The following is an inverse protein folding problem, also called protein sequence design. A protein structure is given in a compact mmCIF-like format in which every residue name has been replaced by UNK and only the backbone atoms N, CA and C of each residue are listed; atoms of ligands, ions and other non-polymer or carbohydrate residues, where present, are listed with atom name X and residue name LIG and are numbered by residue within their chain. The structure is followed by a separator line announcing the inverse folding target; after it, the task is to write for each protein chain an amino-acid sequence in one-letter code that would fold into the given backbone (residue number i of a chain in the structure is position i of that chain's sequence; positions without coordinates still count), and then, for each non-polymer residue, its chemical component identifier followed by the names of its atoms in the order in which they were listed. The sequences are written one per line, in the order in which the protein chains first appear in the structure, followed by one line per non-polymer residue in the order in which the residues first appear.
data_IF_402289454865
#
_entry.id   IF_402289454865
#
_cell.length_a   1.000
_cell.length_b   1.000
_cell.length_c   1.000
_cell.angle_alpha   90.00
_cell.angle_beta   90.00
_cell.angle_gamma   90.00
#
_symmetry.space_group_name_H-M   'P 1'
#
loop_
_entity.id
_entity.type
_entity.pdbx_description
1 polymer ?
2 non-polymer ?
3 non-polymer ?
4 non-polymer ?
5 non-polymer ?
6 non-polymer ?
7 water ?
#
# COMPACT_ATOMS: atom_id res chain seq x y z
N UNK A 17 16.53 -15.02 -8.24
CA UNK A 17 15.52 -14.14 -8.90
C UNK A 17 16.02 -13.32 -10.12
N UNK A 18 15.08 -13.13 -10.99
CA UNK A 18 15.29 -12.34 -12.22
C UNK A 18 15.09 -10.83 -11.89
N UNK A 19 15.79 -9.97 -12.63
CA UNK A 19 15.58 -8.54 -12.41
C UNK A 19 14.13 -8.12 -12.57
N UNK A 20 13.35 -8.75 -13.50
CA UNK A 20 11.98 -8.37 -13.79
C UNK A 20 11.02 -8.99 -12.78
N UNK A 21 11.45 -9.74 -11.80
CA UNK A 21 10.54 -10.33 -10.82
C UNK A 21 9.82 -9.23 -9.99
N UNK A 22 8.61 -9.59 -9.59
CA UNK A 22 7.85 -8.74 -8.66
C UNK A 22 7.52 -9.56 -7.45
N UNK A 23 8.12 -9.24 -6.32
CA UNK A 23 7.93 -10.00 -5.08
C UNK A 23 6.45 -10.05 -4.69
N UNK A 24 6.07 -11.13 -4.04
CA UNK A 24 4.69 -11.40 -3.67
C UNK A 24 4.10 -10.18 -2.94
N UNK A 25 2.93 -9.76 -3.38
CA UNK A 25 2.23 -8.66 -2.78
C UNK A 25 1.54 -8.93 -1.49
N UNK A 26 1.10 -7.86 -0.82
CA UNK A 26 0.18 -8.10 0.26
C UNK A 26 -1.14 -8.63 -0.23
N UNK A 27 -1.91 -9.33 0.64
CA UNK A 27 -3.14 -10.02 0.22
C UNK A 27 -4.38 -9.21 0.54
N UNK A 28 -4.22 -8.14 1.32
CA UNK A 28 -5.36 -7.22 1.57
C UNK A 28 -4.82 -5.77 1.50
N UNK A 29 -5.72 -4.89 1.28
CA UNK A 29 -5.46 -3.45 1.57
C UNK A 29 -6.24 -3.12 2.79
N UNK A 30 -5.69 -2.18 3.59
CA UNK A 30 -6.32 -1.89 4.85
C UNK A 30 -6.39 -0.36 5.01
N UNK A 31 -7.45 0.09 5.69
CA UNK A 31 -7.61 1.48 6.05
C UNK A 31 -8.10 1.62 7.45
N UNK A 32 -7.89 2.80 8.02
CA UNK A 32 -8.58 3.20 9.22
C UNK A 32 -9.87 3.95 8.86
N UNK A 33 -10.98 3.62 9.49
CA UNK A 33 -12.25 4.35 9.36
C UNK A 33 -12.11 5.72 10.02
N UNK A 34 -13.17 6.51 9.92
CA UNK A 34 -13.21 7.85 10.55
C UNK A 34 -13.00 7.71 12.05
N UNK A 35 -13.41 6.57 12.67
CA UNK A 35 -13.20 6.38 14.05
C UNK A 35 -11.96 5.55 14.37
N UNK A 36 -11.14 5.35 13.37
CA UNK A 36 -9.88 4.62 13.43
C UNK A 36 -10.01 3.11 13.46
N UNK A 37 -11.19 2.57 13.44
CA UNK A 37 -11.32 1.09 13.30
C UNK A 37 -10.68 0.63 12.01
N UNK A 38 -9.92 -0.43 12.09
CA UNK A 38 -9.33 -1.04 10.93
C UNK A 38 -10.32 -1.78 10.12
N UNK A 39 -10.16 -1.76 8.78
CA UNK A 39 -11.02 -2.47 7.85
C UNK A 39 -10.15 -2.95 6.73
N UNK A 40 -10.30 -4.23 6.34
CA UNK A 40 -9.48 -4.92 5.36
C UNK A 40 -10.33 -5.34 4.16
N UNK A 41 -9.72 -5.29 3.00
CA UNK A 41 -10.31 -5.57 1.72
C UNK A 41 -9.47 -6.55 0.94
N UNK A 42 -10.04 -7.67 0.51
CA UNK A 42 -9.35 -8.59 -0.37
C UNK A 42 -10.24 -9.26 -1.33
N UNK A 43 -9.67 -10.18 -2.15
CA UNK A 43 -10.42 -10.86 -3.18
C UNK A 43 -10.51 -12.32 -2.80
N UNK A 44 -11.74 -12.86 -2.79
CA UNK A 44 -11.98 -14.25 -2.43
C UNK A 44 -11.96 -15.15 -3.64
N UNK A 45 -12.25 -16.47 -3.31
CA UNK A 45 -12.28 -17.45 -4.38
C UNK A 45 -13.34 -17.34 -5.35
N UNK A 46 -14.37 -16.53 -5.06
CA UNK A 46 -15.40 -16.14 -5.94
C UNK A 46 -15.11 -14.96 -6.85
N UNK A 47 -13.87 -14.52 -6.74
CA UNK A 47 -13.38 -13.34 -7.45
C UNK A 47 -14.09 -12.05 -7.11
N UNK A 48 -14.70 -11.99 -5.97
CA UNK A 48 -15.38 -10.73 -5.49
C UNK A 48 -14.49 -10.16 -4.40
N UNK A 49 -14.66 -8.85 -4.21
CA UNK A 49 -14.05 -8.19 -3.05
C UNK A 49 -14.87 -8.39 -1.82
N UNK A 50 -14.28 -8.83 -0.73
CA UNK A 50 -14.92 -8.90 0.55
C UNK A 50 -14.14 -8.03 1.54
N UNK A 51 -14.81 -7.64 2.62
CA UNK A 51 -14.20 -6.83 3.65
C UNK A 51 -14.65 -7.18 5.01
N UNK A 52 -13.89 -6.81 6.01
CA UNK A 52 -14.10 -7.11 7.41
C UNK A 52 -13.53 -6.00 8.23
N UNK A 53 -14.06 -5.75 9.38
CA UNK A 53 -13.65 -4.62 10.19
C UNK A 53 -13.65 -4.95 11.65
N UNK A 54 -12.84 -4.19 12.39
CA UNK A 54 -12.90 -4.19 13.80
C UNK A 54 -14.24 -3.56 14.25
N UNK A 55 -14.91 -4.14 15.26
CA UNK A 55 -16.13 -3.53 15.77
C UNK A 55 -15.86 -2.31 16.66
N UNK A 56 -14.72 -2.29 17.27
CA UNK A 56 -14.16 -1.19 18.09
C UNK A 56 -12.74 -1.00 17.90
N UNK A 57 -12.17 0.26 18.06
CA UNK A 57 -10.83 0.53 17.58
C UNK A 57 -9.53 0.14 18.28
N UNK A 58 -9.30 -1.14 18.45
CA UNK A 58 -8.12 -1.60 19.11
C UNK A 58 -7.86 -3.03 18.64
N UNK A 59 -6.58 -3.44 18.85
CA UNK A 59 -6.20 -4.71 18.01
C UNK A 59 -6.92 -6.02 18.50
N UNK A 60 -7.10 -6.07 19.80
CA UNK A 60 -7.90 -7.11 20.54
C UNK A 60 -9.38 -7.13 20.34
N UNK A 61 -9.94 -6.23 19.47
CA UNK A 61 -11.39 -6.21 19.33
C UNK A 61 -11.92 -7.44 18.50
N UNK A 62 -13.16 -7.68 18.71
CA UNK A 62 -13.96 -8.59 17.80
C UNK A 62 -14.00 -7.95 16.44
N UNK A 63 -14.08 -8.79 15.46
CA UNK A 63 -14.24 -8.35 14.08
C UNK A 63 -15.68 -8.68 13.65
N UNK A 64 -16.20 -7.91 12.73
CA UNK A 64 -17.56 -8.07 12.30
C UNK A 64 -17.88 -9.31 11.54
N UNK A 65 -16.97 -9.85 10.79
CA UNK A 65 -17.22 -10.97 9.88
C UNK A 65 -17.13 -10.48 8.44
N UNK A 66 -16.88 -11.41 7.54
CA UNK A 66 -16.64 -11.04 6.18
C UNK A 66 -17.90 -10.75 5.46
N UNK A 67 -17.93 -9.61 4.79
CA UNK A 67 -19.04 -9.07 4.00
C UNK A 67 -18.66 -8.89 2.57
N UNK A 68 -19.53 -9.28 1.63
CA UNK A 68 -19.20 -9.26 0.23
C UNK A 68 -19.69 -8.03 -0.52
N UNK A 69 -18.88 -7.48 -1.42
CA UNK A 69 -19.36 -6.57 -2.40
C UNK A 69 -19.76 -7.42 -3.62
N UNK A 70 -20.96 -7.27 -4.16
CA UNK A 70 -21.25 -8.04 -5.42
C UNK A 70 -20.41 -7.56 -6.55
N UNK A 71 -19.92 -8.45 -7.37
CA UNK A 71 -19.19 -8.11 -8.56
C UNK A 71 -17.85 -8.81 -8.69
N UNK A 72 -17.56 -9.34 -9.89
CA UNK A 72 -16.33 -10.00 -10.13
C UNK A 72 -15.28 -8.97 -10.48
N UNK A 73 -14.11 -9.13 -9.88
CA UNK A 73 -13.01 -8.20 -10.10
C UNK A 73 -11.75 -8.93 -10.55
N UNK A 74 -10.78 -8.12 -11.06
CA UNK A 74 -9.63 -8.63 -11.68
C UNK A 74 -8.36 -7.87 -11.23
N UNK A 75 -8.34 -7.24 -10.03
CA UNK A 75 -7.11 -6.74 -9.44
C UNK A 75 -7.23 -6.80 -7.96
N UNK A 76 -6.11 -6.55 -7.30
CA UNK A 76 -6.16 -6.27 -5.86
C UNK A 76 -6.95 -4.97 -5.67
N UNK A 77 -7.80 -4.87 -4.67
CA UNK A 77 -8.50 -3.63 -4.38
C UNK A 77 -7.61 -2.69 -3.58
N UNK A 78 -7.82 -1.40 -3.76
CA UNK A 78 -7.13 -0.39 -3.02
C UNK A 78 -8.13 0.44 -2.30
N UNK A 79 -7.86 0.85 -1.10
CA UNK A 79 -8.84 1.62 -0.30
C UNK A 79 -8.14 2.86 0.23
N UNK A 80 -8.96 3.95 0.34
CA UNK A 80 -8.51 5.15 1.02
C UNK A 80 -9.66 5.73 1.76
N UNK A 81 -9.37 6.46 2.84
CA UNK A 81 -10.37 7.24 3.51
C UNK A 81 -10.50 8.62 2.86
N UNK A 82 -11.69 9.00 2.45
CA UNK A 82 -11.93 10.37 1.97
C UNK A 82 -11.67 11.36 3.07
N UNK A 83 -11.52 12.64 2.70
CA UNK A 83 -11.46 13.73 3.67
C UNK A 83 -12.70 14.01 4.44
N UNK A 84 -13.82 13.31 4.18
CA UNK A 84 -14.98 13.36 4.96
C UNK A 84 -15.18 12.07 5.73
N UNK A 85 -14.15 11.30 5.86
CA UNK A 85 -14.15 10.10 6.68
C UNK A 85 -14.66 8.87 6.03
N UNK A 86 -15.25 8.95 4.85
CA UNK A 86 -15.87 7.78 4.17
C UNK A 86 -14.86 6.95 3.46
N UNK A 87 -14.80 5.61 3.69
CA UNK A 87 -13.90 4.80 2.94
C UNK A 87 -14.39 4.64 1.48
N UNK A 88 -13.41 4.50 0.57
CA UNK A 88 -13.67 4.31 -0.88
C UNK A 88 -12.64 3.34 -1.41
N UNK A 89 -13.15 2.35 -2.13
CA UNK A 89 -12.34 1.26 -2.64
C UNK A 89 -12.37 1.32 -4.16
N UNK A 90 -11.23 1.00 -4.72
CA UNK A 90 -10.96 1.02 -6.18
C UNK A 90 -10.51 -0.36 -6.60
N UNK A 91 -10.97 -0.80 -7.79
CA UNK A 91 -10.56 -2.13 -8.27
C UNK A 91 -10.79 -2.20 -9.75
N UNK A 92 -10.11 -3.16 -10.39
CA UNK A 92 -10.37 -3.36 -11.85
C UNK A 92 -11.43 -4.35 -12.04
N UNK A 93 -12.29 -4.06 -13.02
CA UNK A 93 -13.43 -4.95 -13.36
C UNK A 93 -13.08 -5.96 -14.43
N UNK A 94 -14.06 -6.86 -14.70
CA UNK A 94 -13.80 -7.86 -15.76
C UNK A 94 -13.69 -7.24 -17.10
N UNK A 95 -14.13 -6.00 -17.25
CA UNK A 95 -13.99 -5.16 -18.40
C UNK A 95 -12.64 -4.43 -18.51
N UNK A 96 -11.74 -4.71 -17.52
CA UNK A 96 -10.49 -4.05 -17.37
C UNK A 96 -10.57 -2.57 -17.12
N UNK A 97 -11.75 -2.08 -16.78
CA UNK A 97 -11.97 -0.70 -16.41
C UNK A 97 -11.81 -0.52 -14.89
N UNK A 98 -11.71 0.73 -14.46
CA UNK A 98 -11.62 1.05 -13.04
C UNK A 98 -12.99 1.19 -12.54
N UNK A 99 -13.24 0.63 -11.35
CA UNK A 99 -14.52 0.81 -10.60
C UNK A 99 -14.22 1.21 -9.16
N UNK A 100 -15.21 1.85 -8.61
CA UNK A 100 -15.11 2.30 -7.23
C UNK A 100 -16.39 2.12 -6.42
N UNK A 101 -16.23 1.96 -5.10
CA UNK A 101 -17.36 1.79 -4.20
C UNK A 101 -17.07 2.57 -2.94
N UNK A 102 -18.03 3.23 -2.38
CA UNK A 102 -17.81 4.00 -1.13
C UNK A 102 -18.84 3.78 -0.10
N UNK A 103 -18.38 4.00 1.13
CA UNK A 103 -19.36 4.16 2.22
C UNK A 103 -20.21 5.38 2.00
N UNK A 104 -21.52 5.24 2.16
CA UNK A 104 -22.39 6.36 1.98
C UNK A 104 -22.42 7.28 3.20
N UNK A 105 -21.96 6.80 4.33
CA UNK A 105 -21.72 7.60 5.50
C UNK A 105 -20.52 6.98 6.30
N UNK A 106 -19.77 7.86 6.85
CA UNK A 106 -18.53 7.44 7.59
C UNK A 106 -18.91 6.48 8.72
N UNK A 107 -18.09 5.46 8.91
CA UNK A 107 -18.25 4.48 9.98
C UNK A 107 -19.53 3.70 9.81
N UNK A 108 -20.01 3.51 8.60
CA UNK A 108 -21.22 2.65 8.42
C UNK A 108 -21.01 1.66 7.38
N UNK A 109 -21.66 0.50 7.45
CA UNK A 109 -21.57 -0.48 6.48
C UNK A 109 -22.62 -0.36 5.41
N UNK A 110 -22.90 0.80 4.93
CA UNK A 110 -23.78 0.95 3.79
C UNK A 110 -22.94 1.52 2.69
N UNK A 111 -22.86 0.83 1.60
CA UNK A 111 -21.99 1.16 0.49
C UNK A 111 -22.73 1.48 -0.79
N UNK A 112 -22.10 2.14 -1.74
CA UNK A 112 -22.73 2.49 -2.95
C UNK A 112 -22.89 1.37 -3.91
N UNK A 113 -22.17 0.30 -3.75
CA UNK A 113 -22.02 -0.65 -4.90
C UNK A 113 -21.08 -0.11 -5.98
N UNK A 114 -20.52 -1.02 -6.73
CA UNK A 114 -19.53 -0.62 -7.70
C UNK A 114 -20.07 0.36 -8.73
N UNK A 115 -19.32 1.47 -8.98
CA UNK A 115 -19.66 2.48 -9.92
C UNK A 115 -18.52 2.66 -10.86
N UNK A 116 -18.73 2.99 -12.13
CA UNK A 116 -17.72 2.97 -13.12
C UNK A 116 -16.94 4.25 -13.23
N UNK A 117 -15.63 4.06 -13.36
CA UNK A 117 -14.70 5.13 -13.76
C UNK A 117 -14.09 4.94 -15.12
N UNK A 118 -14.38 3.85 -15.78
CA UNK A 118 -13.95 3.54 -17.16
C UNK A 118 -12.49 3.45 -17.21
N UNK A 119 -11.93 3.82 -18.37
CA UNK A 119 -10.52 3.55 -18.62
C UNK A 119 -10.20 2.09 -18.93
N UNK A 120 -8.90 1.85 -19.17
CA UNK A 120 -8.39 0.57 -19.41
C UNK A 120 -7.10 0.36 -18.70
N UNK A 121 -7.11 -0.54 -17.74
CA UNK A 121 -5.97 -0.53 -16.84
C UNK A 121 -5.32 -1.86 -16.74
N UNK A 122 -3.99 -1.87 -16.49
CA UNK A 122 -3.17 -3.01 -16.47
C UNK A 122 -2.22 -3.06 -15.27
N UNK A 123 -2.72 -2.47 -14.15
CA UNK A 123 -2.07 -2.58 -12.86
C UNK A 123 -3.13 -2.60 -11.83
N UNK A 124 -2.73 -2.88 -10.58
CA UNK A 124 -3.62 -2.51 -9.46
C UNK A 124 -3.81 -1.02 -9.44
N UNK A 125 -4.93 -0.51 -9.01
CA UNK A 125 -5.08 0.93 -8.76
C UNK A 125 -4.35 1.30 -7.51
N UNK A 126 -3.75 2.54 -7.49
CA UNK A 126 -3.14 3.18 -6.34
C UNK A 126 -3.87 4.44 -6.06
N UNK A 127 -4.33 4.63 -4.84
CA UNK A 127 -5.11 5.83 -4.51
C UNK A 127 -4.37 6.67 -3.51
N UNK A 128 -4.40 7.99 -3.68
CA UNK A 128 -3.75 8.92 -2.74
C UNK A 128 -4.74 9.99 -2.44
N UNK A 129 -4.53 10.67 -1.35
CA UNK A 129 -5.36 11.85 -1.04
C UNK A 129 -4.55 13.10 -1.24
N UNK A 130 -4.94 14.04 -2.10
CA UNK A 130 -4.27 15.33 -2.19
C UNK A 130 -4.42 16.13 -0.85
N UNK A 131 -3.53 17.13 -0.75
CA UNK A 131 -3.54 18.00 0.35
C UNK A 131 -4.69 18.99 0.32
N UNK A 132 -5.51 19.01 -0.74
CA UNK A 132 -6.73 19.71 -0.80
C UNK A 132 -7.97 18.85 -0.76
N UNK A 133 -7.75 17.62 -0.17
CA UNK A 133 -8.92 16.79 0.14
C UNK A 133 -9.46 15.94 -1.00
N UNK A 134 -8.89 16.03 -2.21
CA UNK A 134 -9.37 15.26 -3.36
C UNK A 134 -8.58 13.95 -3.52
N UNK A 135 -9.31 12.83 -3.64
CA UNK A 135 -8.67 11.56 -3.95
C UNK A 135 -8.14 11.64 -5.43
N UNK A 136 -7.11 10.86 -5.67
CA UNK A 136 -6.51 10.77 -6.98
C UNK A 136 -6.01 9.33 -7.15
N UNK A 137 -6.26 8.72 -8.31
CA UNK A 137 -5.95 7.34 -8.55
C UNK A 137 -4.96 7.26 -9.72
N UNK A 138 -3.97 6.42 -9.50
CA UNK A 138 -2.87 6.15 -10.48
C UNK A 138 -2.91 4.70 -10.89
N UNK A 139 -2.73 4.46 -12.16
CA UNK A 139 -2.73 3.15 -12.76
C UNK A 139 -1.75 3.05 -13.89
N UNK A 140 -1.34 1.86 -14.17
CA UNK A 140 -0.76 1.59 -15.50
C UNK A 140 -1.90 1.39 -16.53
N UNK A 141 -1.80 2.10 -17.65
CA UNK A 141 -2.79 1.93 -18.68
C UNK A 141 -2.50 0.83 -19.65
N UNK A 142 -3.48 0.65 -20.58
CA UNK A 142 -3.30 -0.36 -21.66
C UNK A 142 -2.05 -0.09 -22.51
N UNK A 143 -1.55 1.11 -22.57
CA UNK A 143 -0.36 1.52 -23.31
C UNK A 143 0.92 1.49 -22.52
N UNK A 144 0.78 0.99 -21.29
CA UNK A 144 1.87 0.87 -20.30
C UNK A 144 2.31 2.20 -19.70
N UNK A 145 1.68 3.31 -20.02
CA UNK A 145 1.93 4.61 -19.40
C UNK A 145 1.26 4.65 -18.03
N UNK A 146 1.70 5.63 -17.26
CA UNK A 146 0.98 5.96 -15.98
C UNK A 146 -0.17 6.85 -16.37
N UNK A 147 -1.38 6.56 -15.91
CA UNK A 147 -2.53 7.41 -16.09
C UNK A 147 -3.12 7.78 -14.76
N UNK A 148 -3.84 8.87 -14.67
CA UNK A 148 -4.48 9.24 -13.41
C UNK A 148 -5.81 9.87 -13.65
N UNK A 149 -6.61 9.92 -12.59
CA UNK A 149 -7.97 10.44 -12.59
C UNK A 149 -8.25 10.91 -11.15
N UNK A 150 -9.00 11.96 -10.95
CA UNK A 150 -9.12 12.57 -9.58
C UNK A 150 -10.49 13.06 -9.35
N UNK A 151 -10.84 13.17 -8.05
CA UNK A 151 -12.04 13.90 -7.66
C UNK A 151 -11.83 15.36 -8.08
N UNK A 152 -12.87 16.01 -8.59
CA UNK A 152 -12.79 17.45 -8.91
C UNK A 152 -13.23 18.29 -7.79
N UNK A 153 -13.87 17.74 -6.78
CA UNK A 153 -14.15 18.42 -5.56
C UNK A 153 -13.95 17.40 -4.40
N UNK A 154 -13.36 17.92 -3.33
CA UNK A 154 -12.95 17.04 -2.21
C UNK A 154 -14.14 16.25 -1.77
N UNK A 155 -13.88 14.93 -1.54
CA UNK A 155 -14.81 13.99 -0.97
C UNK A 155 -16.17 13.94 -1.62
N UNK A 156 -16.15 14.16 -2.95
CA UNK A 156 -17.35 14.20 -3.73
C UNK A 156 -17.26 13.26 -4.87
N UNK A 157 -18.36 12.63 -5.26
CA UNK A 157 -18.37 11.71 -6.43
C UNK A 157 -18.50 12.48 -7.70
N UNK A 158 -17.55 13.30 -7.94
CA UNK A 158 -17.40 14.08 -9.15
C UNK A 158 -15.96 13.87 -9.59
N UNK A 159 -15.73 13.19 -10.74
CA UNK A 159 -14.37 12.86 -11.12
C UNK A 159 -13.94 13.47 -12.43
N UNK A 160 -12.70 13.69 -12.59
CA UNK A 160 -12.07 14.27 -13.78
C UNK A 160 -12.15 13.21 -14.87
N UNK A 161 -11.73 13.65 -16.08
CA UNK A 161 -11.39 12.70 -17.15
C UNK A 161 -10.03 12.03 -16.88
N UNK A 162 -9.77 10.94 -17.52
CA UNK A 162 -8.52 10.30 -17.48
C UNK A 162 -7.45 11.15 -18.13
N UNK A 163 -6.24 11.12 -17.62
CA UNK A 163 -5.09 11.83 -18.22
C UNK A 163 -3.86 11.02 -18.14
N UNK A 164 -3.01 11.08 -19.18
CA UNK A 164 -1.78 10.33 -19.17
C UNK A 164 -0.60 11.15 -18.64
N UNK A 165 0.27 10.49 -17.88
CA UNK A 165 1.54 11.01 -17.52
C UNK A 165 2.69 10.32 -18.19
N UNK A 166 2.38 9.49 -19.19
CA UNK A 166 3.44 8.87 -19.94
C UNK A 166 4.23 7.83 -19.18
N UNK A 167 5.45 7.55 -19.69
CA UNK A 167 6.27 6.51 -19.14
C UNK A 167 5.99 5.15 -19.64
N UNK A 168 6.83 4.19 -19.20
CA UNK A 168 6.63 2.79 -19.48
C UNK A 168 6.82 2.03 -18.20
N UNK A 169 5.75 1.50 -17.63
CA UNK A 169 5.77 0.91 -16.29
C UNK A 169 5.84 -0.58 -16.29
N UNK A 170 6.53 -1.17 -15.34
CA UNK A 170 6.66 -2.61 -15.19
C UNK A 170 6.44 -3.04 -13.76
N UNK A 171 5.88 -2.14 -12.94
CA UNK A 171 5.39 -2.45 -11.58
C UNK A 171 4.04 -1.75 -11.40
N UNK A 172 3.37 -2.08 -10.30
CA UNK A 172 2.26 -1.23 -9.86
C UNK A 172 2.88 0.07 -9.35
N UNK A 173 2.12 1.16 -9.45
CA UNK A 173 2.59 2.47 -8.94
C UNK A 173 2.36 2.58 -7.47
N UNK A 174 3.17 3.45 -6.83
CA UNK A 174 2.99 3.83 -5.45
C UNK A 174 3.09 5.33 -5.40
N UNK A 175 2.18 5.93 -4.62
CA UNK A 175 2.11 7.37 -4.52
C UNK A 175 2.12 7.79 -3.03
N UNK A 176 2.67 9.01 -2.85
CA UNK A 176 2.69 9.61 -1.51
C UNK A 176 2.73 11.13 -1.60
N UNK A 177 2.20 11.84 -0.61
CA UNK A 177 2.40 13.25 -0.50
C UNK A 177 3.77 13.63 0.01
N UNK A 178 4.40 14.56 -0.58
CA UNK A 178 5.56 15.26 0.05
C UNK A 178 5.02 16.11 1.17
N UNK A 179 5.93 16.59 2.01
CA UNK A 179 5.54 17.50 3.08
C UNK A 179 4.94 18.76 2.66
N UNK A 180 5.26 19.18 1.50
CA UNK A 180 4.78 20.41 0.92
C UNK A 180 3.44 20.24 0.14
N UNK A 181 2.84 19.05 0.22
CA UNK A 181 1.60 18.87 -0.41
C UNK A 181 1.59 18.35 -1.83
N UNK A 182 2.75 18.13 -2.46
CA UNK A 182 2.89 17.67 -3.85
C UNK A 182 2.90 16.11 -3.83
N UNK A 183 1.97 15.53 -4.60
CA UNK A 183 2.00 14.09 -4.80
C UNK A 183 3.19 13.71 -5.65
N UNK A 184 3.85 12.62 -5.25
CA UNK A 184 4.92 12.04 -6.01
C UNK A 184 4.65 10.51 -6.22
N UNK A 185 4.88 10.05 -7.43
CA UNK A 185 4.57 8.69 -7.82
C UNK A 185 5.83 7.97 -8.24
N UNK A 186 5.93 6.72 -7.80
CA UNK A 186 7.07 5.83 -8.00
C UNK A 186 6.63 4.61 -8.70
N UNK A 187 7.42 4.13 -9.69
CA UNK A 187 7.10 2.90 -10.40
C UNK A 187 8.33 2.39 -11.09
N UNK A 188 8.36 1.10 -11.26
CA UNK A 188 9.49 0.53 -12.00
C UNK A 188 9.28 0.72 -13.47
N UNK A 189 10.42 0.95 -14.14
CA UNK A 189 10.38 1.16 -15.57
C UNK A 189 10.84 -0.01 -16.38
N UNK A 190 10.96 0.27 -17.70
CA UNK A 190 11.28 -0.80 -18.63
C UNK A 190 12.65 -1.34 -18.46
N UNK A 191 13.54 -0.53 -17.88
CA UNK A 191 14.92 -0.98 -17.47
C UNK A 191 15.03 -1.62 -16.14
N UNK A 192 13.86 -1.92 -15.52
CA UNK A 192 13.74 -2.47 -14.16
C UNK A 192 14.25 -1.55 -13.09
N UNK A 193 14.49 -0.26 -13.37
CA UNK A 193 14.96 0.73 -12.41
C UNK A 193 13.73 1.38 -11.78
N UNK A 194 13.92 1.96 -10.62
CA UNK A 194 12.86 2.78 -10.04
C UNK A 194 12.85 4.14 -10.63
N UNK A 195 11.71 4.60 -11.18
CA UNK A 195 11.51 5.91 -11.66
C UNK A 195 10.44 6.66 -10.84
N UNK A 196 10.40 7.97 -10.98
CA UNK A 196 9.43 8.76 -10.28
C UNK A 196 9.10 10.01 -10.96
N UNK A 197 7.97 10.58 -10.61
CA UNK A 197 7.35 11.77 -11.25
C UNK A 197 6.54 12.46 -10.20
N UNK A 198 6.38 13.76 -10.28
CA UNK A 198 5.77 14.54 -9.18
C UNK A 198 4.98 15.75 -9.60
N UNK A 199 3.93 16.09 -8.84
CA UNK A 199 3.30 17.44 -8.93
C UNK A 199 4.36 18.48 -8.71
N UNK A 200 4.39 19.55 -9.49
CA UNK A 200 5.33 20.63 -9.17
C UNK A 200 4.66 21.74 -8.43
N UNK A 201 3.34 21.67 -8.23
CA UNK A 201 2.64 22.56 -7.36
C UNK A 201 1.63 21.71 -6.57
N UNK A 202 1.51 22.03 -5.27
CA UNK A 202 0.64 21.17 -4.43
C UNK A 202 -0.74 21.04 -4.98
N UNK A 203 -1.26 19.83 -5.03
CA UNK A 203 -2.64 19.56 -5.38
C UNK A 203 -3.13 20.18 -6.63
N UNK A 204 -2.18 20.23 -7.60
CA UNK A 204 -2.44 20.81 -8.90
C UNK A 204 -2.00 19.90 -10.02
N UNK A 205 -2.77 19.90 -11.13
CA UNK A 205 -2.37 19.10 -12.28
C UNK A 205 -1.29 19.82 -13.06
N UNK A 206 -0.10 19.80 -12.52
CA UNK A 206 1.09 20.37 -13.17
C UNK A 206 2.23 19.43 -12.70
N UNK A 207 2.80 18.64 -13.60
CA UNK A 207 3.71 17.54 -13.22
C UNK A 207 5.06 17.67 -13.82
N UNK A 208 6.04 17.10 -13.22
CA UNK A 208 7.37 17.04 -13.69
C UNK A 208 7.48 16.04 -14.86
N UNK A 209 8.73 15.96 -15.42
CA UNK A 209 9.05 14.86 -16.19
C UNK A 209 9.47 13.68 -15.33
N UNK A 210 9.45 12.51 -15.93
CA UNK A 210 9.95 11.29 -15.30
C UNK A 210 11.44 11.40 -15.04
N UNK A 211 11.91 10.95 -13.86
CA UNK A 211 13.33 10.84 -13.58
C UNK A 211 13.61 9.47 -13.00
N UNK A 212 14.82 9.00 -13.27
CA UNK A 212 15.24 7.73 -12.75
C UNK A 212 15.98 7.83 -11.43
N UNK A 213 15.58 6.98 -10.49
CA UNK A 213 16.36 6.75 -9.23
C UNK A 213 17.38 5.66 -9.35
N UNK A 214 17.59 5.10 -10.52
CA UNK A 214 18.86 4.37 -10.78
C UNK A 214 19.23 3.19 -9.86
N UNK A 215 18.28 2.40 -9.53
CA UNK A 215 18.53 1.02 -9.09
C UNK A 215 17.45 0.11 -9.64
N UNK A 216 17.87 -1.08 -10.01
CA UNK A 216 16.96 -2.18 -10.27
C UNK A 216 16.18 -2.46 -8.98
N UNK A 217 14.89 -2.76 -9.10
CA UNK A 217 14.06 -3.26 -8.02
C UNK A 217 13.26 -4.49 -8.51
N UNK A 218 12.98 -5.37 -7.57
CA UNK A 218 12.32 -6.64 -7.88
C UNK A 218 11.01 -6.81 -7.03
N UNK A 219 10.39 -5.66 -6.72
CA UNK A 219 9.13 -5.53 -6.04
C UNK A 219 8.51 -4.26 -6.48
N UNK A 220 7.23 -4.05 -6.18
CA UNK A 220 6.68 -2.71 -6.24
C UNK A 220 7.51 -1.86 -5.25
N UNK A 221 7.60 -0.57 -5.49
CA UNK A 221 8.17 0.35 -4.54
C UNK A 221 7.14 0.62 -3.46
N UNK A 222 7.62 0.89 -2.22
CA UNK A 222 6.78 1.18 -1.11
C UNK A 222 7.33 2.49 -0.47
N UNK A 223 6.49 3.51 -0.25
CA UNK A 223 6.97 4.79 0.17
C UNK A 223 6.27 5.28 1.41
N UNK A 224 7.07 5.93 2.24
CA UNK A 224 6.51 6.45 3.48
C UNK A 224 7.21 7.78 3.74
N UNK A 225 6.62 8.62 4.61
CA UNK A 225 7.28 9.84 4.99
C UNK A 225 7.91 9.65 6.41
N UNK A 226 9.08 10.21 6.56
CA UNK A 226 9.71 10.24 7.85
C UNK A 226 9.13 11.40 8.63
N UNK A 227 9.50 11.40 9.90
CA UNK A 227 9.19 12.54 10.79
C UNK A 227 9.45 13.89 10.25
N UNK A 228 10.64 14.03 9.69
CA UNK A 228 11.07 15.32 9.22
C UNK A 228 10.62 15.75 7.81
N UNK A 229 9.63 15.07 7.31
CA UNK A 229 9.03 15.41 6.01
C UNK A 229 9.46 14.49 4.88
N UNK A 230 10.72 14.04 4.93
CA UNK A 230 11.43 13.44 3.82
C UNK A 230 10.79 12.11 3.42
N UNK A 231 10.60 11.92 2.12
CA UNK A 231 10.08 10.60 1.71
C UNK A 231 11.26 9.59 1.76
N UNK A 232 10.87 8.35 2.02
CA UNK A 232 11.76 7.19 2.01
C UNK A 232 11.09 6.10 1.21
N UNK A 233 11.84 5.46 0.30
CA UNK A 233 11.29 4.47 -0.59
C UNK A 233 12.04 3.19 -0.28
N UNK A 234 11.28 2.13 -0.13
CA UNK A 234 11.73 0.79 0.08
C UNK A 234 11.36 -0.07 -1.07
N UNK A 235 12.22 -1.05 -1.35
CA UNK A 235 11.91 -2.05 -2.40
C UNK A 235 12.86 -3.20 -2.24
N UNK A 236 12.53 -4.32 -2.78
CA UNK A 236 13.49 -5.42 -2.90
C UNK A 236 14.40 -5.14 -4.09
N UNK A 237 15.69 -5.48 -3.94
CA UNK A 237 16.64 -5.33 -5.04
C UNK A 237 16.92 -6.58 -5.84
N UNK A 238 17.83 -6.42 -6.77
CA UNK A 238 18.24 -7.53 -7.65
C UNK A 238 18.79 -8.71 -6.92
N UNK A 239 19.43 -8.53 -5.76
CA UNK A 239 19.93 -9.58 -4.91
C UNK A 239 19.01 -10.09 -3.92
N UNK A 240 17.70 -9.72 -4.07
CA UNK A 240 16.65 -10.21 -3.17
C UNK A 240 16.66 -9.70 -1.79
N UNK A 241 17.43 -8.63 -1.50
CA UNK A 241 17.47 -8.01 -0.17
C UNK A 241 16.71 -6.69 -0.22
N UNK A 242 16.34 -6.23 0.93
CA UNK A 242 15.66 -4.92 1.06
C UNK A 242 16.62 -3.79 0.78
N UNK A 243 16.19 -2.84 0.00
CA UNK A 243 16.98 -1.61 -0.20
C UNK A 243 16.12 -0.38 -0.06
N UNK A 244 16.79 0.74 0.16
CA UNK A 244 15.99 1.93 0.43
C UNK A 244 16.78 3.17 0.12
N UNK A 245 16.06 4.28 -0.13
CA UNK A 245 16.65 5.50 -0.54
C UNK A 245 15.76 6.62 0.02
N UNK A 246 16.35 7.79 0.35
CA UNK A 246 15.52 8.84 0.87
C UNK A 246 15.84 10.20 0.30
N UNK A 247 14.86 11.07 0.41
CA UNK A 247 15.10 12.44 0.08
C UNK A 247 16.03 13.14 1.11
N UNK A 248 16.86 14.03 0.53
CA UNK A 248 17.80 14.64 1.49
C UNK A 248 17.60 16.08 1.65
N UNK A 249 16.61 16.62 1.00
CA UNK A 249 16.43 18.10 1.04
C UNK A 249 14.95 18.33 1.29
N UNK A 250 14.47 19.40 0.66
CA UNK A 250 13.09 19.98 0.76
C UNK A 250 12.48 19.92 -0.72
N UNK A 251 13.04 19.02 -1.56
CA UNK A 251 12.79 18.95 -3.04
C UNK A 251 12.53 17.44 -3.39
N UNK A 252 11.87 17.23 -4.56
CA UNK A 252 11.75 15.92 -5.11
C UNK A 252 12.92 15.47 -5.88
N UNK A 253 13.92 16.33 -6.09
CA UNK A 253 15.09 15.93 -6.97
C UNK A 253 16.40 15.57 -6.24
N UNK A 254 16.62 15.93 -4.98
CA UNK A 254 17.88 15.42 -4.34
C UNK A 254 17.68 14.25 -3.31
N UNK A 255 18.29 13.08 -3.63
CA UNK A 255 18.12 11.91 -2.84
C UNK A 255 19.52 11.35 -2.44
N UNK A 256 19.47 10.57 -1.42
CA UNK A 256 20.60 9.82 -0.94
C UNK A 256 21.04 8.79 -1.92
N UNK A 257 22.17 8.16 -1.65
CA UNK A 257 22.44 6.89 -2.35
C UNK A 257 21.47 5.82 -1.90
N UNK A 258 21.37 4.72 -2.65
CA UNK A 258 20.71 3.54 -2.19
C UNK A 258 21.52 2.81 -1.19
N UNK A 259 20.88 2.26 -0.19
CA UNK A 259 21.50 1.31 0.71
C UNK A 259 20.70 0.00 0.71
N UNK A 260 21.36 -1.11 0.90
CA UNK A 260 20.73 -2.39 1.05
C UNK A 260 20.96 -2.85 2.49
N UNK A 261 20.08 -3.62 2.97
CA UNK A 261 20.19 -4.32 4.26
C UNK A 261 20.35 -5.78 4.07
N UNK A 262 21.30 -6.45 4.77
CA UNK A 262 21.40 -7.85 4.60
C UNK A 262 20.12 -8.60 5.01
N UNK A 263 19.90 -9.72 4.34
CA UNK A 263 18.81 -10.62 4.63
C UNK A 263 17.93 -10.83 3.42
N UNK A 264 17.85 -12.03 2.88
CA UNK A 264 17.04 -12.24 1.70
C UNK A 264 15.54 -12.26 2.07
N UNK A 265 14.79 -11.44 1.35
CA UNK A 265 13.33 -11.32 1.53
C UNK A 265 12.67 -11.85 0.26
N UNK A 266 11.45 -12.32 0.49
CA UNK A 266 10.67 -13.10 -0.45
C UNK A 266 9.24 -12.58 -0.65
N UNK A 267 9.03 -11.34 -0.26
CA UNK A 267 7.79 -10.60 -0.56
C UNK A 267 8.10 -9.16 -0.69
N UNK A 268 7.09 -8.40 -1.08
CA UNK A 268 7.17 -6.96 -0.90
C UNK A 268 7.38 -6.62 0.55
N UNK A 269 8.06 -5.50 0.78
CA UNK A 269 8.14 -4.96 2.15
C UNK A 269 6.89 -4.10 2.48
N UNK A 270 6.71 -3.89 3.76
CA UNK A 270 5.69 -3.00 4.28
C UNK A 270 6.28 -2.14 5.34
N UNK A 271 6.20 -0.84 5.12
CA UNK A 271 6.76 0.09 6.09
C UNK A 271 5.75 0.82 6.93
N UNK A 272 6.17 1.18 8.16
CA UNK A 272 5.30 1.91 9.07
C UNK A 272 6.18 2.79 9.96
N UNK A 273 5.64 3.95 10.37
CA UNK A 273 6.34 4.81 11.34
C UNK A 273 5.76 4.46 12.69
N UNK A 274 6.58 4.14 13.68
CA UNK A 274 6.16 3.72 15.00
C UNK A 274 5.86 5.00 15.83
N UNK A 275 5.55 4.71 17.10
CA UNK A 275 5.05 5.71 18.01
C UNK A 275 6.07 6.74 18.37
N UNK A 276 7.34 6.38 18.29
CA UNK A 276 8.48 7.21 18.54
C UNK A 276 8.98 7.93 17.30
N UNK A 277 8.33 7.76 16.15
CA UNK A 277 8.74 8.36 14.92
C UNK A 277 9.74 7.58 14.14
N UNK A 278 10.06 6.38 14.53
CA UNK A 278 11.18 5.68 13.84
C UNK A 278 10.44 4.75 12.85
N UNK A 279 11.14 4.40 11.81
CA UNK A 279 10.56 3.54 10.80
C UNK A 279 10.79 2.09 11.19
N UNK A 280 9.90 1.26 10.72
CA UNK A 280 9.94 -0.25 10.86
C UNK A 280 9.55 -0.80 9.53
N UNK A 281 10.19 -1.88 9.12
CA UNK A 281 9.84 -2.59 7.92
C UNK A 281 9.58 -4.03 8.19
N UNK A 282 8.52 -4.55 7.60
CA UNK A 282 8.13 -5.96 7.72
C UNK A 282 8.22 -6.58 6.35
N UNK A 283 8.64 -7.87 6.23
CA UNK A 283 8.71 -8.51 4.92
C UNK A 283 8.75 -10.01 5.19
N UNK A 284 8.27 -10.82 4.22
CA UNK A 284 8.51 -12.26 4.35
C UNK A 284 10.00 -12.50 4.12
N UNK A 285 10.57 -13.38 4.94
CA UNK A 285 12.00 -13.65 4.85
C UNK A 285 12.29 -14.91 4.05
N UNK A 286 13.58 -15.19 3.92
CA UNK A 286 14.03 -16.35 3.18
C UNK A 286 13.47 -17.64 3.69
N UNK A 287 13.17 -17.74 4.95
CA UNK A 287 12.53 -18.93 5.55
C UNK A 287 11.00 -18.92 5.51
N UNK A 288 10.48 -17.95 4.74
CA UNK A 288 9.05 -17.80 4.62
C UNK A 288 8.29 -17.46 5.88
N UNK A 289 8.92 -16.94 6.91
CA UNK A 289 8.29 -16.39 8.04
C UNK A 289 8.30 -14.86 7.94
N UNK A 290 7.44 -14.24 8.72
CA UNK A 290 7.50 -12.76 8.80
C UNK A 290 8.73 -12.30 9.54
N UNK A 291 9.44 -11.37 8.89
CA UNK A 291 10.60 -10.67 9.43
C UNK A 291 10.27 -9.17 9.70
N UNK A 292 10.93 -8.63 10.76
CA UNK A 292 10.74 -7.24 11.09
C UNK A 292 12.11 -6.64 11.34
N UNK A 293 12.30 -5.40 10.88
CA UNK A 293 13.50 -4.58 11.19
C UNK A 293 13.08 -3.18 11.54
N UNK A 294 13.83 -2.55 12.45
CA UNK A 294 13.47 -1.22 12.85
C UNK A 294 14.68 -0.35 12.93
N UNK A 295 14.45 0.95 12.80
CA UNK A 295 15.55 1.93 13.07
C UNK A 295 15.86 1.98 14.52
N UNK A 296 17.15 1.82 14.91
CA UNK A 296 17.48 1.71 16.32
C UNK A 296 17.60 3.07 16.98
N UNK A 297 17.74 4.13 16.22
CA UNK A 297 17.56 5.45 16.79
C UNK A 297 17.25 6.35 15.62
N UNK A 298 17.23 7.67 15.82
CA UNK A 298 16.79 8.64 14.80
C UNK A 298 17.59 8.52 13.56
N UNK A 299 16.95 8.34 12.43
CA UNK A 299 17.65 8.08 11.17
C UNK A 299 18.48 6.79 10.97
N UNK A 300 18.34 5.78 11.81
CA UNK A 300 19.05 4.45 11.64
C UNK A 300 20.06 4.34 12.76
N UNK A 301 20.96 3.35 12.66
CA UNK A 301 21.02 2.26 11.73
C UNK A 301 19.88 1.25 11.98
N UNK A 302 19.75 0.29 11.08
CA UNK A 302 18.65 -0.70 11.13
C UNK A 302 19.02 -1.89 11.90
N UNK A 303 18.10 -2.41 12.66
CA UNK A 303 18.32 -3.60 13.47
C UNK A 303 18.53 -4.81 12.59
N UNK A 304 19.16 -5.86 13.13
CA UNK A 304 18.97 -7.18 12.56
C UNK A 304 17.47 -7.53 12.42
N UNK A 305 17.19 -8.30 11.43
CA UNK A 305 15.82 -8.78 11.28
C UNK A 305 15.45 -9.72 12.40
N UNK A 306 14.24 -9.57 12.97
CA UNK A 306 13.67 -10.50 13.89
C UNK A 306 12.54 -11.24 13.23
N UNK A 307 12.27 -12.49 13.62
CA UNK A 307 11.34 -13.36 12.89
C UNK A 307 10.18 -13.70 13.84
N UNK A 308 8.95 -13.69 13.33
CA UNK A 308 7.79 -14.19 14.06
C UNK A 308 7.61 -15.65 13.64
N UNK A 309 7.12 -16.48 14.61
CA UNK A 309 6.80 -17.85 14.24
C UNK A 309 5.72 -17.93 13.20
N UNK A 310 5.87 -18.86 12.27
CA UNK A 310 4.80 -19.24 11.33
C UNK A 310 5.06 -18.96 9.88
N UNK A 311 4.91 -19.94 9.00
CA UNK A 311 5.07 -19.76 7.58
C UNK A 311 3.89 -18.96 7.02
N UNK A 312 4.21 -17.94 6.23
CA UNK A 312 3.24 -17.05 5.59
C UNK A 312 3.31 -17.12 4.11
N UNK A 313 2.20 -16.74 3.45
CA UNK A 313 1.97 -16.94 2.05
C UNK A 313 1.68 -15.71 1.23
N UNK A 314 1.99 -14.53 1.82
CA UNK A 314 1.91 -13.30 1.13
C UNK A 314 2.91 -12.36 1.78
N UNK A 315 3.02 -11.14 1.19
CA UNK A 315 3.68 -10.06 1.94
C UNK A 315 2.77 -9.71 3.16
N UNK A 316 3.33 -9.11 4.19
CA UNK A 316 2.55 -8.47 5.26
C UNK A 316 1.92 -7.21 4.74
N UNK A 317 0.75 -6.90 5.33
CA UNK A 317 0.08 -5.60 5.24
C UNK A 317 0.08 -5.05 6.61
N UNK A 318 0.58 -3.81 6.80
CA UNK A 318 0.78 -3.28 8.15
C UNK A 318 -0.17 -2.12 8.37
N UNK A 319 -0.66 -2.00 9.58
CA UNK A 319 -1.52 -0.92 9.95
C UNK A 319 -1.25 -0.48 11.35
N UNK A 320 -1.88 0.64 11.76
CA UNK A 320 -1.75 1.18 13.11
C UNK A 320 -3.16 1.35 13.70
N UNK A 321 -3.34 0.92 14.93
CA UNK A 321 -4.58 1.12 15.63
C UNK A 321 -4.70 2.50 16.23
N UNK A 322 -5.90 2.80 16.72
CA UNK A 322 -6.20 4.07 17.34
C UNK A 322 -5.28 4.48 18.46
N UNK A 323 -4.68 3.49 19.16
CA UNK A 323 -3.73 3.73 20.21
C UNK A 323 -2.26 3.62 19.84
N UNK A 324 -2.03 3.53 18.55
CA UNK A 324 -0.70 3.48 18.00
C UNK A 324 -0.16 2.06 17.92
N UNK A 325 -0.84 1.07 18.38
CA UNK A 325 -0.32 -0.29 18.28
C UNK A 325 -0.27 -0.76 16.85
N UNK A 326 0.86 -1.34 16.44
CA UNK A 326 1.01 -1.93 15.10
C UNK A 326 0.37 -3.28 15.01
N UNK A 327 -0.28 -3.47 13.87
CA UNK A 327 -1.01 -4.73 13.55
C UNK A 327 -0.63 -5.13 12.14
N UNK A 328 -0.41 -6.43 11.98
CA UNK A 328 0.13 -6.98 10.72
C UNK A 328 -0.80 -8.10 10.26
N UNK A 329 -1.19 -8.05 9.00
CA UNK A 329 -2.02 -9.07 8.33
C UNK A 329 -1.27 -9.83 7.27
N UNK A 330 -1.57 -11.13 7.13
CA UNK A 330 -0.86 -11.98 6.16
C UNK A 330 -1.76 -13.09 5.72
N UNK A 331 -1.50 -13.65 4.57
CA UNK A 331 -2.14 -14.91 4.13
C UNK A 331 -1.44 -16.08 4.75
N UNK A 332 -2.26 -16.96 5.35
CA UNK A 332 -1.72 -18.22 5.90
C UNK A 332 -1.72 -19.33 4.91
N UNK A 333 -1.17 -20.48 5.41
CA UNK A 333 -1.10 -21.60 4.54
C UNK A 333 -2.46 -22.29 4.33
N UNK A 334 -3.46 -21.96 5.18
CA UNK A 334 -4.85 -22.30 4.98
C UNK A 334 -5.55 -21.33 3.93
N UNK A 335 -4.81 -20.38 3.33
CA UNK A 335 -5.37 -19.39 2.39
C UNK A 335 -6.33 -18.45 3.10
N UNK A 336 -6.28 -18.37 4.41
CA UNK A 336 -7.12 -17.43 5.16
C UNK A 336 -6.26 -16.29 5.69
N UNK A 337 -6.92 -15.22 6.11
CA UNK A 337 -6.23 -14.10 6.67
C UNK A 337 -5.92 -14.27 8.10
N UNK A 338 -4.67 -14.04 8.50
CA UNK A 338 -4.25 -14.03 9.87
C UNK A 338 -3.62 -12.66 10.28
N UNK A 339 -3.65 -12.37 11.58
CA UNK A 339 -3.05 -11.16 12.08
C UNK A 339 -2.43 -11.28 13.39
N UNK A 340 -1.50 -10.41 13.71
CA UNK A 340 -0.89 -10.26 15.01
C UNK A 340 -0.61 -8.81 15.30
N UNK A 341 -0.37 -8.49 16.57
CA UNK A 341 -0.26 -7.09 16.90
C UNK A 341 0.53 -6.90 18.17
N UNK A 342 0.91 -5.64 18.43
CA UNK A 342 1.50 -5.24 19.65
C UNK A 342 0.50 -5.23 20.80
N UNK A 343 0.97 -5.75 21.94
CA UNK A 343 0.08 -5.83 23.09
C UNK A 343 0.02 -4.51 23.85
N UNK A 344 1.02 -3.71 23.74
CA UNK A 344 0.96 -2.33 24.32
C UNK A 344 1.42 -1.27 23.38
N UNK A 345 1.05 0.00 23.71
CA UNK A 345 1.56 1.09 22.91
C UNK A 345 2.97 1.49 23.27
N UNK A 346 3.97 0.83 22.73
CA UNK A 346 5.33 1.06 23.04
C UNK A 346 6.19 0.55 21.93
N UNK A 347 7.31 1.21 21.62
CA UNK A 347 8.14 0.73 20.54
C UNK A 347 8.65 -0.66 20.83
N UNK A 348 8.88 -0.97 22.12
CA UNK A 348 9.38 -2.30 22.49
C UNK A 348 8.28 -3.19 23.00
N UNK A 349 6.98 -2.94 22.68
CA UNK A 349 5.91 -3.87 23.06
C UNK A 349 6.20 -5.35 22.60
N UNK A 350 5.71 -6.28 23.42
CA UNK A 350 5.67 -7.66 22.98
C UNK A 350 4.55 -7.78 21.94
N UNK A 351 4.47 -8.94 21.27
CA UNK A 351 3.54 -9.17 20.17
C UNK A 351 2.70 -10.37 20.47
N UNK A 352 1.52 -10.43 19.98
CA UNK A 352 0.70 -11.60 19.94
C UNK A 352 1.27 -12.57 18.84
N UNK A 353 0.81 -13.85 18.85
CA UNK A 353 1.10 -14.74 17.75
C UNK A 353 -0.11 -14.80 16.81
N UNK A 354 0.10 -15.29 15.59
CA UNK A 354 -0.89 -15.26 14.53
C UNK A 354 -2.27 -15.75 14.97
N UNK A 355 -3.33 -14.92 14.75
CA UNK A 355 -4.71 -15.30 14.97
C UNK A 355 -5.51 -15.23 13.70
N UNK A 356 -6.50 -16.08 13.51
CA UNK A 356 -7.25 -16.19 12.32
C UNK A 356 -8.39 -15.20 12.24
N UNK A 357 -8.61 -14.55 11.09
CA UNK A 357 -9.89 -13.80 10.78
C UNK A 357 -10.66 -14.60 9.80
N UNK A 358 -11.42 -15.58 10.33
CA UNK A 358 -11.95 -16.56 9.41
C UNK A 358 -13.28 -16.25 8.71
N UNK A 359 -13.61 -17.06 7.73
CA UNK A 359 -14.91 -17.03 7.08
C UNK A 359 -14.88 -17.09 5.58
N UNK A 360 -13.74 -16.68 4.97
CA UNK A 360 -13.49 -16.79 3.58
C UNK A 360 -11.96 -17.19 3.44
N UNK A 361 -11.61 -17.57 2.26
CA UNK A 361 -10.24 -17.63 1.89
C UNK A 361 -10.00 -16.61 0.79
N UNK A 362 -8.73 -16.30 0.61
CA UNK A 362 -8.34 -15.24 -0.33
C UNK A 362 -7.45 -15.70 -1.44
N UNK A 363 -7.41 -14.92 -2.54
CA UNK A 363 -6.56 -15.17 -3.68
C UNK A 363 -5.77 -13.87 -3.93
N UNK A 364 -4.63 -14.06 -4.58
CA UNK A 364 -3.78 -12.90 -5.01
C UNK A 364 -4.21 -12.45 -6.38
N UNK A 365 -5.01 -11.39 -6.42
CA UNK A 365 -5.51 -10.84 -7.66
C UNK A 365 -4.65 -9.76 -8.20
N UNK A 366 -3.48 -9.52 -7.62
CA UNK A 366 -2.60 -8.44 -8.14
C UNK A 366 -2.34 -8.56 -9.60
N UNK A 367 -2.50 -7.47 -10.34
CA UNK A 367 -2.41 -7.55 -11.79
C UNK A 367 -0.98 -7.83 -12.24
N UNK A 368 -0.02 -7.11 -11.69
CA UNK A 368 1.39 -7.24 -12.06
C UNK A 368 2.01 -8.03 -10.89
N UNK A 369 2.40 -9.22 -11.24
CA UNK A 369 2.91 -10.12 -10.25
C UNK A 369 4.05 -10.96 -10.82
X LIG B 1 -0.74 8.45 -0.82
X LIG C 1 19.64 12.28 14.83
X LIG D 1 -5.95 22.20 -5.75
X LIG E 1 -18.54 14.52 0.98
X LIG F 1 -1.10 6.79 -1.92
X LIG G 1 1.69 -1.75 -25.42
X LIG G 1 0.90 -2.78 -24.86
X LIG G 1 1.75 -4.02 -24.83
X LIG G 1 1.45 -4.92 -23.73
X LIG G 1 2.34 -4.71 -22.60
X LIG G 1 2.82 -5.80 -21.70
X LIG G 1 3.53 -5.25 -20.52
X LIG G 1 4.64 -4.43 -20.87
X LIG G 1 5.12 -3.51 -19.79
X LIG G 1 6.23 -2.67 -20.24
X LIG G 1 7.29 -3.58 -20.68
X LIG G 1 8.68 -2.92 -20.77
X LIG G 1 9.68 -3.94 -20.36
X LIG H 1 -9.82 10.86 11.36
X LIG H 1 -9.56 9.60 11.90
X LIG H 1 -10.05 9.60 13.37
X LIG H 1 -9.46 10.57 14.16
X LIG H 1 -8.14 10.40 14.12
X LIG H 1 -7.76 11.00 15.51
X LIG H 1 -6.38 10.77 15.81
X LIG H 1 -6.04 9.47 15.98
X LIG H 1 -4.58 8.87 16.00
X LIG H 1 -4.51 7.95 14.85
X LIG H 1 -3.75 6.71 15.01
X LIG H 1 -4.08 5.79 13.84
X LIG H 1 -3.34 6.21 12.72
X LIG I 1 -7.13 5.39 -19.46
X LIG I 1 -7.65 4.48 -20.35
X LIG I 1 -6.25 4.61 -18.57
X LIG I 1 -7.11 4.07 -17.61
X LIG J 1 15.77 -14.46 10.98
X LIG J 1 16.36 -14.58 12.27
X LIG J 1 16.50 -13.40 10.23
X LIG J 1 17.59 -13.76 9.38
X LIG K 1 -16.45 -19.88 -6.85
X LIG K 1 -17.37 -18.91 -7.40
X LIG K 1 -15.74 -20.39 -8.11
X LIG K 1 -14.55 -21.14 -7.86
X LIG L 1 8.70 4.74 -16.52
X LIG L 1 8.49 4.23 -15.12
X LIG L 1 9.44 5.90 -16.82
X LIG L 1 9.82 6.15 -18.23
X LIG M 1 0.09 -18.68 11.06
X LIG M 1 -0.65 -19.79 10.60
X LIG M 1 1.27 -18.44 10.09
X LIG M 1 0.47 -18.07 9.00
X LIG N 1 -17.86 -4.31 -11.33
X LIG N 1 -18.98 -5.06 -11.15
X LIG N 1 -16.67 -5.21 -11.44
X LIG N 1 -16.49 -5.93 -12.73
X LIG O 1 9.83 -10.59 17.53
X LIG O 1 8.97 -11.71 17.46
X LIG O 1 9.31 -9.24 16.92
X LIG O 1 10.36 -8.23 16.78
X LIG P 1 1.48 12.30 -22.08
X LIG P 1 2.06 11.28 -22.85
X LIG P 1 2.47 12.77 -21.02
X LIG P 1 2.99 14.07 -21.25
#
# INVERSE_FOLDING_TARGET
MPNPDNTEAYVAGEVEIENSAIALSGIVSVANNADNRLEVFGVSTDSAVWHNWQTAPLPNSSWAGWNKFNGVVTSKPAVHRNSDGRLEVFVRGTDNALWHNWQTAADTNTWSSWQPLYGGITSNPEVCLNSDGRLEVFVRGSDNALWHIWQTAAHTNSWSNWKSLGGTLTSNPAAHLNADGRIEVFARGADNALWHIWQTAAHTDQWSNWQSLKSVITSDPVVINNCDGRLEVFARGADSTLRHISQIGSDSVSWSNWQCLDGVITSAPAAVKNISGQLEVFARGADNTLWRTWQTSHNGPWSNWSSFTGIIASAPTVAKNSDGRIEVFVLGLDKALWHLWQTTSSTTSSWTTWALIGGITLIDASVIK
HG HG
HG HG
CA CA
CA CA
CL CL
PG4 O1 C1 C2 O2 C3 C4 O3 C5 C6 O4 C7 C8 O5
PG4 O1 C1 C2 O2 C3 C4 O3 C5 C6 O4 C7 C8 O5
EDO C1 O1 C2 O2
EDO C1 O1 C2 O2
EDO C1 O1 C2 O2
EDO C1 O1 C2 O2
EDO C1 O1 C2 O2
EDO C1 O1 C2 O2
EDO C1 O1 C2 O2
EDO C1 O1 C2 O2
#
